data_IF_752104089868
#
_entry.id   IF_752104089868
#
_cell.length_a   1.000
_cell.length_b   1.000
_cell.length_c   1.000
_cell.angle_alpha   90.00
_cell.angle_beta   90.00
_cell.angle_gamma   90.00
#
_symmetry.space_group_name_H-M   'P 1'
#
loop_
_entity.id
_entity.type
_entity.pdbx_description
1 polymer ?
#
# COMPACT_ATOMS: atom_id res chain seq x y z
N UNK A 1 -3.56 48.62 -23.20
CA UNK A 1 -2.00 48.90 -22.51
C UNK A 1 -2.77 48.89 -20.78
N UNK A 2 -2.42 47.35 -20.35
CA UNK A 2 -1.87 46.62 -20.28
C UNK A 2 -2.81 45.03 -20.26
N UNK A 3 -3.53 44.34 -21.02
CA UNK A 3 -3.95 42.92 -21.36
C UNK A 3 -2.27 41.73 -21.30
N UNK A 4 -1.94 41.32 -20.54
CA UNK A 4 -0.56 41.01 -20.58
C UNK A 4 -0.42 39.28 -19.47
N UNK A 5 -1.13 39.34 -18.75
CA UNK A 5 -0.89 37.76 -17.93
C UNK A 5 -2.18 36.88 -17.72
N UNK A 6 -3.20 36.39 -18.27
CA UNK A 6 -3.97 35.88 -18.23
C UNK A 6 -3.78 34.50 -19.19
N UNK A 7 -2.63 34.42 -19.58
CA UNK A 7 -2.00 33.77 -20.60
C UNK A 7 -1.30 32.16 -19.66
N UNK A 8 -0.89 31.56 -18.63
CA UNK A 8 -0.17 30.63 -18.38
C UNK A 8 -0.47 30.33 -17.10
N UNK A 9 -1.56 29.69 -17.38
CA UNK A 9 -2.32 27.88 -16.84
C UNK A 9 -1.64 26.74 -17.08
N UNK A 10 -0.60 26.65 -17.14
CA UNK A 10 -0.14 25.28 -17.37
C UNK A 10 -1.05 24.38 -17.88
N UNK A 11 -1.10 23.74 -18.73
CA UNK A 11 -2.11 22.42 -18.93
C UNK A 11 -1.68 20.86 -18.45
N UNK A 12 -0.71 21.03 -17.56
CA UNK A 12 -0.34 19.41 -16.59
C UNK A 12 -1.08 20.02 -15.38
N UNK A 13 -2.11 21.29 -14.91
CA UNK A 13 -2.30 21.33 -13.61
C UNK A 13 -3.77 21.00 -13.60
N UNK A 14 -4.18 20.91 -15.01
CA UNK A 14 -6.04 20.46 -15.20
C UNK A 14 -5.76 18.37 -15.39
N UNK A 15 -4.65 18.21 -15.58
CA UNK A 15 -4.53 16.72 -16.22
C UNK A 15 -4.14 15.96 -14.78
N UNK A 16 -3.95 16.40 -13.81
CA UNK A 16 -3.74 15.31 -12.54
C UNK A 16 -5.17 15.66 -11.29
N UNK A 17 -6.38 15.90 -11.65
CA UNK A 17 -7.40 15.90 -11.04
C UNK A 17 -8.04 14.32 -10.88
N UNK A 18 -8.56 13.56 -12.19
CA UNK A 18 -8.63 12.69 -12.34
C UNK A 18 -7.81 11.40 -11.45
N UNK A 19 -6.63 11.46 -11.87
CA UNK A 19 -5.98 10.19 -11.11
C UNK A 19 -5.45 10.98 -9.76
N UNK A 20 -5.59 11.89 -9.32
CA UNK A 20 -6.02 12.17 -8.10
C UNK A 20 -6.68 11.66 -6.66
N UNK A 21 -7.95 12.42 -7.40
CA UNK A 21 -9.43 11.91 -7.42
C UNK A 21 -9.52 9.93 -7.02
N UNK A 22 -8.82 9.44 -8.12
CA UNK A 22 -9.34 8.06 -7.74
C UNK A 22 -7.94 7.52 -7.17
N UNK A 23 -6.82 7.80 -6.78
CA UNK A 23 -5.97 7.43 -5.87
C UNK A 23 -6.65 7.61 -4.55
N UNK A 24 -6.82 8.76 -3.74
CA UNK A 24 -7.26 9.07 -2.91
C UNK A 24 -8.51 8.28 -2.18
N UNK A 25 -9.43 8.36 -3.73
CA UNK A 25 -10.93 7.73 -3.21
C UNK A 25 -10.87 5.95 -2.80
N UNK A 26 -9.68 5.38 -3.84
CA UNK A 26 -9.01 3.90 -3.91
C UNK A 26 -8.15 3.81 -2.54
N UNK A 27 -7.39 4.52 -2.05
CA UNK A 27 -6.56 4.83 -0.80
C UNK A 27 -6.87 4.49 0.41
N UNK A 28 -8.30 5.20 0.30
CA UNK A 28 -9.29 5.29 1.35
C UNK A 28 -10.35 4.11 1.84
N UNK A 29 -10.56 3.42 0.54
CA UNK A 29 -11.15 1.94 0.17
C UNK A 29 -10.20 0.90 0.47
N UNK A 30 -8.83 1.10 0.86
CA UNK A 30 -7.64 -0.04 0.98
C UNK A 30 -7.52 0.53 2.55
N UNK A 31 -7.48 1.41 2.86
CA UNK A 31 -7.94 1.96 4.79
C UNK A 31 -8.98 1.27 5.09
N UNK A 32 -10.11 1.53 4.75
CA UNK A 32 -11.49 1.13 5.25
C UNK A 32 -11.07 -0.54 5.33
N UNK A 33 -11.02 -1.03 4.04
CA UNK A 33 -10.38 -2.48 4.44
C UNK A 33 -9.48 -2.94 5.43
N UNK A 34 -8.73 -2.73 5.55
CA UNK A 34 -7.40 -2.36 6.73
C UNK A 34 -7.95 -2.29 7.88
N UNK A 35 -8.34 -1.17 8.14
CA UNK A 35 -9.17 -0.90 9.42
C UNK A 35 -10.43 -1.56 9.94
N UNK A 36 -11.16 -2.03 9.26
CA UNK A 36 -12.05 -3.14 9.20
C UNK A 36 -12.01 -4.91 9.62
N UNK A 37 -10.30 -4.85 9.20
CA UNK A 37 -9.90 -6.39 9.28
C UNK A 37 -9.22 -6.04 10.98
N UNK A 38 -8.55 -4.59 11.68
CA UNK A 38 -8.55 -4.66 12.64
C UNK A 38 -9.59 -4.38 14.00
N UNK A 39 -10.81 -4.11 13.11
CA UNK A 39 -11.98 -3.65 14.17
C UNK A 39 -12.75 -5.63 14.36
N UNK A 40 -12.46 -6.41 13.79
CA UNK A 40 -12.92 -7.61 13.73
C UNK A 40 -11.72 -8.44 14.44
N UNK A 41 -10.50 -8.51 14.28
CA UNK A 41 -9.32 -9.07 14.64
C UNK A 41 -8.37 -8.97 15.68
N UNK A 42 -8.36 -7.31 15.90
CA UNK A 42 -7.98 -7.57 17.15
C UNK A 42 -7.74 -7.95 18.27
N UNK A 43 -8.55 -8.00 19.22
CA UNK A 43 -9.03 -8.47 20.20
C UNK A 43 -8.12 -10.42 20.51
N UNK A 44 -8.58 -11.42 19.58
CA UNK A 44 -7.83 -11.97 19.30
C UNK A 44 -6.15 -12.41 19.04
N UNK A 45 -5.93 -11.29 18.22
CA UNK A 45 -4.66 -11.82 18.11
C UNK A 45 -3.80 -10.29 18.75
N UNK A 46 -4.18 -9.65 19.22
CA UNK A 46 -3.14 -8.18 19.78
C UNK A 46 -3.69 -7.41 21.17
N UNK A 47 -4.71 -8.16 21.47
CA UNK A 47 -5.53 -7.54 22.66
C UNK A 47 -4.58 -7.84 23.69
N UNK A 48 -5.05 -7.59 24.99
CA UNK A 48 -4.49 -8.04 26.43
C UNK A 48 -4.45 -9.47 26.77
N UNK A 49 -5.41 -9.98 25.85
CA UNK A 49 -5.84 -11.82 25.85
C UNK A 49 -5.34 -12.47 24.61
N UNK A 50 -5.05 -11.72 23.50
CA UNK A 50 -4.90 -11.87 22.44
C UNK A 50 -3.29 -12.65 22.48
N UNK A 51 -3.25 -13.65 20.95
CA UNK A 51 -2.20 -14.69 20.83
C UNK A 51 -0.84 -14.09 21.12
N UNK A 52 -0.60 -12.64 20.80
CA UNK A 52 0.66 -11.71 20.61
C UNK A 52 -0.04 -10.07 21.50
N UNK A 53 -0.22 -10.39 22.61
CA UNK A 53 -0.36 -9.13 23.38
C UNK A 53 0.43 -7.70 23.30
N UNK A 54 -0.40 -6.58 22.32
CA UNK A 54 0.45 -5.73 22.10
C UNK A 54 1.20 -4.82 23.35
N UNK A 55 0.82 -5.28 24.72
CA UNK A 55 1.16 -4.34 25.82
C UNK A 55 2.72 -4.74 26.20
N UNK A 56 2.63 -6.28 26.19
CA UNK A 56 3.13 -7.31 26.51
C UNK A 56 4.43 -6.62 25.88
N UNK A 57 4.20 -6.40 24.36
CA UNK A 57 5.39 -6.34 23.17
C UNK A 57 6.10 -5.15 23.85
N UNK A 58 5.44 -3.95 24.00
CA UNK A 58 5.67 -2.73 24.37
C UNK A 58 6.85 -2.55 25.60
N UNK A 59 6.00 -3.54 26.03
CA UNK A 59 6.76 -3.48 27.58
C UNK A 59 8.39 -4.45 27.82
N UNK A 60 8.33 -5.49 26.65
CA UNK A 60 9.56 -5.98 26.20
C UNK A 60 10.39 -4.92 25.64
N UNK A 61 10.01 -4.34 24.59
CA UNK A 61 10.92 -3.39 23.84
C UNK A 61 11.44 -2.44 24.88
N UNK A 62 10.44 -1.57 25.36
CA UNK A 62 10.87 -0.47 26.44
C UNK A 62 12.47 -1.24 27.43
N UNK A 63 12.07 -2.80 27.82
CA UNK A 63 12.92 -3.02 28.98
C UNK A 63 14.06 -3.35 28.24
N UNK A 64 14.33 -3.72 26.76
CA UNK A 64 15.46 -3.95 25.73
C UNK A 64 16.08 -2.86 25.34
N UNK A 65 15.62 -1.57 25.52
CA UNK A 65 16.15 -0.23 24.78
C UNK A 65 16.33 0.57 25.65
N UNK A 66 15.73 0.76 27.12
CA UNK A 66 16.37 1.22 28.50
C UNK A 66 14.92 2.23 28.60
N UNK A 67 14.15 2.43 28.12
CA UNK A 67 12.81 2.98 28.19
C UNK A 67 12.10 3.10 27.71
N UNK A 68 10.53 3.35 28.35
CA UNK A 68 9.08 3.79 26.94
C UNK A 68 9.65 5.13 26.06
N UNK A 69 10.58 5.82 26.78
CA UNK A 69 10.61 6.84 25.78
C UNK A 69 11.62 6.55 24.36
N UNK A 70 12.90 5.91 24.71
CA UNK A 70 13.63 5.09 24.05
C UNK A 70 12.84 4.22 22.65
N UNK A 71 12.24 3.06 23.72
CA UNK A 71 10.98 2.41 22.48
C UNK A 71 10.00 3.26 21.83
N UNK A 72 10.05 4.68 22.18
CA UNK A 72 8.67 5.48 21.10
C UNK A 72 9.68 5.50 20.05
N UNK A 73 10.50 6.13 20.26
CA UNK A 73 11.34 6.86 19.34
C UNK A 73 11.97 5.89 18.06
N UNK A 74 12.06 4.62 18.68
CA UNK A 74 12.32 3.57 17.39
C UNK A 74 11.10 2.91 16.46
N UNK A 75 10.16 3.36 17.55
CA UNK A 75 8.65 2.23 17.40
C UNK A 75 7.68 3.68 17.80
N UNK A 76 7.51 4.22 16.69
CA UNK A 76 6.22 5.66 17.35
C UNK A 76 4.85 5.26 17.30
N UNK A 77 4.31 4.82 18.25
CA UNK A 77 2.99 3.93 18.69
C UNK A 77 2.07 4.96 19.22
N UNK A 78 0.92 5.23 19.08
CA UNK A 78 -0.23 5.94 19.73
C UNK A 78 -0.04 5.23 20.86
N UNK A 79 -0.21 3.94 21.27
CA UNK A 79 -0.36 3.09 22.25
C UNK A 79 0.72 2.15 23.14
N UNK A 80 2.08 3.36 22.58
CA UNK A 80 2.67 3.80 24.42
C UNK A 80 1.75 4.20 25.42
N UNK A 81 0.70 5.12 25.17
CA UNK A 81 0.00 5.58 26.54
C UNK A 81 -0.77 4.64 26.77
N UNK A 82 -1.38 3.51 26.09
CA UNK A 82 -2.53 3.01 26.57
C UNK A 82 -2.65 1.72 25.44
N UNK A 83 -2.26 0.51 25.54
CA UNK A 83 -2.56 -0.80 24.55
C UNK A 83 -3.98 -1.28 25.31
N UNK A 84 -4.72 -0.67 26.33
CA UNK A 84 -5.89 -1.17 26.31
C UNK A 84 -7.18 -1.48 25.47
N UNK A 85 -7.38 -2.97 25.28
CA UNK A 85 -8.53 -3.23 24.19
C UNK A 85 -9.24 -2.31 23.53
N UNK A 86 -10.02 -1.20 24.62
CA UNK A 86 -10.93 -0.65 24.33
C UNK A 86 -10.31 0.49 23.41
N UNK A 87 -9.17 1.09 23.85
CA UNK A 87 -8.40 2.34 23.53
C UNK A 87 -8.10 2.12 22.08
N UNK A 88 -7.23 0.64 21.61
CA UNK A 88 -7.45 0.33 20.35
C UNK A 88 -7.98 -0.12 19.08
N UNK A 89 -9.38 -0.41 20.24
CA UNK A 89 -10.67 -0.72 19.17
C UNK A 89 -11.35 1.02 18.64
N UNK A 90 -11.13 2.00 19.52
CA UNK A 90 -11.46 3.01 19.32
C UNK A 90 -10.99 3.80 18.12
N UNK A 91 -9.71 3.44 18.22
CA UNK A 91 -8.43 3.76 16.92
C UNK A 91 -9.03 3.38 16.11
N UNK A 92 -9.31 2.03 15.73
CA UNK A 92 -9.63 1.34 14.74
C UNK A 92 -10.79 1.87 14.08
N UNK A 93 -12.03 1.93 15.06
CA UNK A 93 -13.20 2.11 14.99
C UNK A 93 -13.17 3.99 13.78
N UNK A 94 -12.39 4.71 14.97
CA UNK A 94 -11.72 6.29 13.81
C UNK A 94 -11.09 5.86 12.77
N UNK A 95 -10.21 5.33 12.43
CA UNK A 95 -9.46 4.87 10.97
C UNK A 95 -10.82 4.40 10.17
N UNK A 96 -12.01 3.40 10.48
CA UNK A 96 -12.73 3.10 9.85
C UNK A 96 -13.80 4.77 9.29
N UNK A 97 -14.05 5.19 9.99
CA UNK A 97 -14.97 6.44 10.10
C UNK A 97 -14.06 7.61 8.83
N UNK A 98 -12.55 7.88 9.11
CA UNK A 98 -11.75 8.20 8.55
C UNK A 98 -11.38 7.84 6.97
N UNK A 99 -11.32 6.42 7.03
CA UNK A 99 -11.78 6.41 5.74
C UNK A 99 -12.86 6.18 4.97
N UNK A 100 -13.83 6.24 5.82
CA UNK A 100 -14.75 6.32 4.92
C UNK A 100 -14.89 7.55 4.39
N UNK A 101 -14.89 9.05 5.48
CA UNK A 101 -15.29 10.11 5.13
C UNK A 101 -14.14 10.39 3.61
N UNK A 102 -13.06 9.93 3.99
CA UNK A 102 -11.81 9.84 2.54
C UNK A 102 -12.32 9.49 1.30
N UNK A 103 -13.00 8.20 1.36
CA UNK A 103 -14.15 7.80 0.33
C UNK A 103 -15.00 9.01 -0.25
N UNK A 104 -15.49 9.30 0.37
CA UNK A 104 -16.88 10.75 0.20
C UNK A 104 -16.10 11.79 -0.12
N UNK A 105 -14.79 11.85 -0.26
CA UNK A 105 -13.99 12.97 -1.12
C UNK A 105 -13.40 13.70 -0.15
N UNK A 106 -13.24 13.51 1.49
CA UNK A 106 -12.81 14.18 2.54
C UNK A 106 -11.15 13.95 1.89
N UNK A 107 -10.75 15.18 0.96
CA UNK A 107 -8.93 15.23 1.14
C UNK A 107 -8.48 16.00 1.56
N UNK A 108 -8.28 16.29 3.05
CA UNK A 108 -7.64 17.22 4.03
C UNK A 108 -6.60 16.45 4.50
N UNK A 109 -5.27 17.26 4.55
CA UNK A 109 -3.68 16.40 4.28
C UNK A 109 -3.90 16.31 6.15
N UNK A 110 -4.55 16.61 7.31
CA UNK A 110 -4.57 16.57 8.62
C UNK A 110 -5.63 15.36 8.98
N UNK A 111 -6.26 15.13 7.76
CA UNK A 111 -7.41 13.97 8.14
C UNK A 111 -6.77 12.62 7.53
N UNK A 112 -5.82 12.70 6.20
CA UNK A 112 -4.88 12.16 5.73
C UNK A 112 -3.72 11.81 6.67
N UNK A 113 -3.15 12.05 7.07
CA UNK A 113 -2.00 12.26 8.30
C UNK A 113 -2.36 11.76 9.57
N UNK A 114 -3.93 11.48 10.25
CA UNK A 114 -4.15 11.38 11.40
C UNK A 114 -4.83 10.01 10.61
N UNK A 115 -5.16 9.90 9.77
CA UNK A 115 -5.69 8.14 9.26
C UNK A 115 -4.03 7.82 8.89
N UNK A 116 -3.18 7.89 8.56
CA UNK A 116 -2.12 7.49 8.24
C UNK A 116 -1.28 7.16 10.07
N UNK A 117 -1.31 8.41 10.91
CA UNK A 117 -0.68 7.86 12.45
C UNK A 117 -1.51 6.63 12.71
N UNK A 118 -2.66 6.85 12.73
CA UNK A 118 -3.06 5.63 13.58
C UNK A 118 -2.86 4.37 12.90
N UNK A 119 -2.81 3.94 11.45
CA UNK A 119 -2.24 2.87 11.21
C UNK A 119 -0.88 2.30 11.31
N UNK A 120 -0.05 3.44 11.51
CA UNK A 120 1.77 3.19 12.14
C UNK A 120 1.30 2.97 13.05
N UNK A 121 0.73 3.02 14.08
CA UNK A 121 0.64 3.06 15.39
C UNK A 121 -0.04 1.22 15.59
N UNK A 122 -0.81 1.15 14.60
CA UNK A 122 -0.88 -0.64 14.79
C UNK A 122 0.11 -1.29 13.68
N UNK A 123 0.79 -0.97 13.33
CA UNK A 123 1.38 -1.39 12.49
C UNK A 123 2.59 -1.61 13.35
N UNK A 124 3.11 -0.93 13.96
CA UNK A 124 4.23 -0.88 14.98
C UNK A 124 3.92 -2.12 15.90
N UNK A 125 2.87 -2.20 16.47
CA UNK A 125 2.47 -2.93 17.64
C UNK A 125 1.80 -4.56 17.45
N UNK A 126 1.82 -4.75 15.78
CA UNK A 126 1.39 -5.97 15.13
C UNK A 126 1.95 -7.18 14.94
N UNK A 127 2.99 -6.65 15.73
CA UNK A 127 4.32 -7.52 15.26
C UNK A 127 4.18 -8.99 13.85
N UNK A 128 3.79 -10.03 14.15
CA UNK A 128 3.83 -11.04 12.94
C UNK A 128 2.40 -10.92 12.10
N UNK A 129 1.46 -10.15 13.02
CA UNK A 129 0.14 -9.88 12.30
C UNK A 129 0.08 -9.06 10.84
N UNK A 130 0.67 -8.10 11.42
CA UNK A 130 0.91 -6.78 10.45
C UNK A 130 2.63 -6.42 10.27
N UNK A 131 3.14 -7.24 10.02
CA UNK A 131 4.37 -7.60 9.52
C UNK A 131 4.85 -7.85 8.17
N UNK A 132 4.10 -8.16 7.13
CA UNK A 132 4.16 -8.27 5.96
C UNK A 132 4.00 -7.05 4.76
N UNK A 133 4.80 -6.97 3.68
CA UNK A 133 5.09 -6.28 3.04
C UNK A 133 4.36 -5.27 2.54
N UNK A 134 2.80 -5.72 2.53
CA UNK A 134 1.56 -4.44 1.87
C UNK A 134 1.20 -3.93 2.70
N UNK A 135 1.63 -4.23 4.53
CA UNK A 135 1.53 -3.17 5.03
C UNK A 135 2.23 -1.82 5.17
N UNK A 136 3.19 -1.77 4.95
CA UNK A 136 4.70 -1.05 4.72
C UNK A 136 4.12 -0.63 3.30
N UNK A 137 3.83 -1.03 2.52
CA UNK A 137 3.78 -0.22 0.85
C UNK A 137 1.83 0.46 1.60
N UNK A 138 1.27 0.40 2.07
CA UNK A 138 -0.12 1.13 2.63
C UNK A 138 0.41 2.04 3.35
N UNK A 139 1.96 1.61 4.20
CA UNK A 139 2.26 3.23 5.29
C UNK A 139 2.69 4.50 4.19
N UNK A 140 3.65 3.95 3.22
CA UNK A 140 4.28 4.36 2.35
C UNK A 140 3.13 5.22 1.40
N UNK A 141 2.49 4.70 0.97
CA UNK A 141 1.40 4.83 0.25
C UNK A 141 0.36 5.99 0.60
N UNK A 142 0.37 5.32 2.04
CA UNK A 142 -0.58 6.93 2.85
C UNK A 142 0.34 8.36 3.10
N UNK A 143 1.58 8.14 3.70
CA UNK A 143 2.35 9.17 3.65
C UNK A 143 2.23 9.82 2.41
N UNK A 144 2.42 9.38 1.32
CA UNK A 144 2.68 10.42 0.26
C UNK A 144 0.89 11.17 -0.14
N UNK A 145 0.22 10.49 0.13
CA UNK A 145 -1.23 11.01 0.11
C UNK A 145 -1.54 12.40 0.84
N UNK A 146 -0.88 12.79 1.97
CA UNK A 146 -0.71 13.55 2.83
C UNK A 146 -0.46 14.99 1.99
N UNK A 147 0.58 14.64 1.34
CA UNK A 147 1.06 15.87 0.18
C UNK A 147 -0.14 15.87 -0.78
N UNK A 148 -0.87 14.95 -1.28
CA UNK A 148 -1.64 14.97 -2.31
C UNK A 148 -2.91 15.96 -1.71
N UNK A 149 -3.25 15.97 -0.20
CA UNK A 149 -4.17 16.75 0.58
C UNK A 149 -3.96 18.05 0.59
N UNK A 150 -5.41 18.86 1.15
CA UNK A 150 -5.44 20.30 1.29
C UNK A 150 -5.30 20.19 2.68
N UNK A 151 -4.62 21.38 2.66
CA UNK A 151 -4.19 21.95 3.82
C UNK A 151 -5.49 23.03 4.17
N UNK A 152 -6.40 23.31 3.68
CA UNK A 152 -6.83 25.08 3.94
C UNK A 152 -8.08 24.63 3.67
N UNK A 153 -8.54 23.38 3.04
CA UNK A 153 -10.26 23.09 2.44
C UNK A 153 -10.23 21.45 2.77
N UNK A 154 -11.83 21.04 3.20
CA UNK A 154 -11.83 20.10 3.84
C UNK A 154 -12.40 19.03 2.29
N UNK A 155 -13.48 19.88 1.27
CA UNK A 155 -13.53 19.09 0.20
C UNK A 155 -13.46 19.88 -0.82
N UNK A 156 -12.73 19.58 -2.15
CA UNK A 156 -12.67 20.20 -3.28
C UNK A 156 -12.85 19.48 -4.57
N UNK A 157 -13.59 19.74 -5.51
CA UNK A 157 -13.10 19.79 -6.62
C UNK A 157 -12.36 21.13 -7.62
N UNK A 158 -11.26 20.49 -7.45
CA UNK A 158 -10.39 21.98 -8.29
C UNK A 158 -9.22 21.55 -8.00
N UNK A 159 -8.36 22.19 -8.43
CA UNK A 159 -6.91 22.17 -9.44
C UNK A 159 -5.88 21.62 -8.07
N UNK A 160 -5.01 20.78 -8.37
CA UNK A 160 -3.87 19.86 -7.33
C UNK A 160 -3.51 20.33 -6.96
N UNK A 161 -2.94 20.69 -5.84
CA UNK A 161 -1.75 21.28 -4.73
C UNK A 161 -0.68 20.86 -5.40
N UNK A 162 -0.03 22.81 -4.91
CA UNK A 162 1.65 22.73 -5.00
C UNK A 162 2.03 21.34 -4.93
N UNK A 163 2.77 21.17 -5.74
CA UNK A 163 4.03 19.94 -5.30
C UNK A 163 3.07 18.30 -5.71
N UNK A 164 2.22 18.64 -6.26
CA UNK A 164 1.86 17.28 -6.84
C UNK A 164 2.52 16.51 -7.74
N UNK A 165 3.54 16.83 -8.94
CA UNK A 165 4.20 16.41 -9.90
C UNK A 165 5.12 15.76 -9.20
N UNK A 166 5.67 15.96 -7.89
CA UNK A 166 6.96 15.51 -7.50
C UNK A 166 6.17 14.25 -6.47
N UNK A 167 4.95 14.35 -5.95
CA UNK A 167 4.27 13.26 -5.26
C UNK A 167 3.68 12.01 -6.23
N UNK A 168 3.60 12.77 -7.63
CA UNK A 168 3.03 11.75 -8.73
C UNK A 168 4.44 10.65 -9.10
N UNK A 169 5.09 11.92 -9.11
CA UNK A 169 6.84 11.04 -9.20
C UNK A 169 7.23 10.19 -8.38
N UNK A 170 7.49 10.28 -7.09
CA UNK A 170 7.21 9.59 -5.80
C UNK A 170 6.73 8.57 -6.06
N UNK A 171 5.10 8.43 -6.20
CA UNK A 171 4.55 7.32 -6.70
C UNK A 171 4.48 6.21 -7.56
N UNK A 172 5.73 6.99 -8.60
CA UNK A 172 6.05 6.16 -9.91
C UNK A 172 7.03 5.26 -9.66
N UNK A 173 8.19 6.10 -8.82
CA UNK A 173 9.14 5.57 -7.66
C UNK A 173 8.63 4.24 -7.22
N UNK A 174 8.13 5.01 -6.00
CA UNK A 174 6.87 3.79 -5.30
C UNK A 174 6.66 2.60 -5.80
N UNK A 175 6.07 2.09 -7.43
CA UNK A 175 5.83 1.49 -8.01
C UNK A 175 7.31 0.62 -8.63
N UNK A 176 7.38 1.39 -9.08
CA UNK A 176 8.98 1.11 -9.49
C UNK A 176 9.67 0.24 -9.09
N UNK A 177 9.97 0.56 -7.68
CA UNK A 177 11.07 -0.26 -6.32
C UNK A 177 10.45 -1.26 -6.15
N UNK A 178 8.90 -1.27 -6.31
CA UNK A 178 7.98 -2.96 -5.28
C UNK A 178 8.37 -3.81 -6.50
N UNK A 179 8.13 -3.63 -7.64
CA UNK A 179 8.02 -4.09 -8.72
C UNK A 179 9.46 -4.73 -9.48
N UNK A 180 9.96 -4.41 -9.24
CA UNK A 180 11.85 -4.07 -9.60
C UNK A 180 12.52 -5.01 -8.13
N UNK A 181 11.89 -4.58 -7.34
CA UNK A 181 12.56 -5.66 -6.03
C UNK A 181 11.71 -6.57 -6.09
N UNK A 182 10.30 -7.03 -6.19
CA UNK A 182 9.95 -7.90 -6.41
C UNK A 182 10.50 -9.10 -7.55
N UNK A 183 10.73 -8.66 -8.45
CA UNK A 183 11.60 -9.43 -9.48
C UNK A 183 12.73 -9.64 -9.22
N UNK A 184 13.84 -9.08 -8.29
CA UNK A 184 14.96 -9.36 -8.25
C UNK A 184 15.44 -9.92 -7.21
N UNK A 185 14.10 -10.44 -6.09
CA UNK A 185 14.52 -11.11 -5.12
C UNK A 185 14.10 -12.50 -5.74
N UNK A 186 13.28 -12.72 -6.60
CA UNK A 186 12.81 -13.86 -7.27
C UNK A 186 13.90 -14.47 -7.90
N UNK A 187 14.31 -13.78 -9.08
CA UNK A 187 15.83 -14.34 -9.29
C UNK A 187 17.57 -14.75 -8.40
N UNK A 188 17.00 -13.73 -7.66
CA UNK A 188 18.00 -14.32 -6.49
C UNK A 188 17.84 -15.20 -5.61
N UNK A 189 16.29 -15.56 -5.40
CA UNK A 189 15.66 -16.27 -4.36
C UNK A 189 15.83 -18.01 -4.78
N UNK A 190 15.57 -18.38 -5.38
CA UNK A 190 15.46 -20.06 -6.30
C UNK A 190 15.96 -20.05 -7.54
N UNK A 191 17.16 -21.32 -8.01
CA UNK A 191 16.86 -21.85 -9.06
C UNK A 191 15.59 -21.59 -10.02
N UNK A 192 14.28 -22.27 -9.79
CA UNK A 192 13.20 -22.24 -10.28
C UNK A 192 12.46 -21.35 -11.24
N UNK A 193 12.97 -19.98 -11.00
CA UNK A 193 12.51 -18.65 -11.72
C UNK A 193 13.15 -18.57 -12.88
N UNK A 194 14.82 -18.76 -12.72
CA UNK A 194 16.05 -18.93 -14.11
C UNK A 194 15.63 -20.43 -15.06
N UNK A 195 15.25 -21.51 -14.01
CA UNK A 195 14.82 -22.92 -15.07
C UNK A 195 13.20 -22.64 -15.52
N UNK A 196 12.53 -21.52 -15.09
CA UNK A 196 11.21 -21.44 -15.78
C UNK A 196 10.12 -22.63 -15.12
N UNK A 197 10.13 -22.99 -14.07
CA UNK A 197 9.42 -24.24 -13.24
C UNK A 197 8.82 -23.60 -11.99
N UNK A 198 8.93 -22.38 -11.52
CA UNK A 198 8.08 -21.66 -10.31
C UNK A 198 6.86 -21.91 -10.43
N UNK A 199 6.31 -21.86 -11.45
CA UNK A 199 4.43 -21.53 -11.55
C UNK A 199 4.55 -22.94 -11.67
N UNK A 200 5.08 -24.58 -11.65
CA UNK A 200 4.23 -25.67 -11.96
C UNK A 200 4.21 -26.24 -10.59
N UNK A 201 4.67 -25.35 -9.50
CA UNK A 201 3.92 -25.63 -8.25
C UNK A 201 2.95 -24.29 -7.45
N UNK A 202 3.25 -23.41 -7.97
CA UNK A 202 3.24 -22.14 -7.05
C UNK A 202 1.48 -22.22 -6.94
N UNK A 203 0.80 -22.29 -7.29
CA UNK A 203 -0.56 -22.47 -7.39
C UNK A 203 -1.50 -23.14 -6.58
N UNK A 204 -0.50 -24.37 -6.54
CA UNK A 204 -0.85 -25.48 -5.40
C UNK A 204 -0.28 -25.10 -3.96
N UNK A 205 0.70 -23.90 -3.87
CA UNK A 205 1.31 -23.84 -2.51
C UNK A 205 1.39 -22.85 -2.26
N UNK A 206 0.87 -21.64 -2.69
CA UNK A 206 0.57 -20.54 -2.04
C UNK A 206 -0.42 -20.25 -1.23
N UNK A 207 -0.35 -19.21 -0.44
CA UNK A 207 -1.22 -19.50 1.11
C UNK A 207 -2.52 -18.83 1.16
N UNK A 208 -3.03 -18.37 0.08
CA UNK A 208 -4.70 -18.22 -0.40
C UNK A 208 -5.01 -18.74 -1.47
N UNK A 209 -4.86 -20.10 -1.73
CA UNK A 209 -5.58 -20.92 -3.04
C UNK A 209 -7.16 -20.52 -3.26
N UNK A 210 -7.96 -20.44 -4.31
CA UNK A 210 -8.95 -20.24 -4.52
C UNK A 210 -9.18 -21.70 -5.79
N UNK A 211 -10.51 -21.53 -6.21
CA UNK A 211 -10.97 -22.79 -6.80
C UNK A 211 -10.23 -22.52 -8.30
N UNK A 212 -10.54 -21.52 -8.68
CA UNK A 212 -9.66 -21.46 -9.94
C UNK A 212 -8.22 -21.67 -9.92
N UNK A 213 -7.57 -21.44 -9.19
CA UNK A 213 -5.98 -21.64 -8.51
C UNK A 213 -5.72 -23.33 -9.11
N UNK A 214 -7.07 -24.15 -8.41
CA UNK A 214 -6.51 -25.70 -9.13
C UNK A 214 -6.53 -25.36 -10.68
N UNK A 215 -7.68 -25.09 -11.26
CA UNK A 215 -7.03 -24.80 -12.94
C UNK A 215 -6.20 -24.26 -13.43
N UNK A 216 -5.20 -23.37 -12.71
CA UNK A 216 -4.22 -22.97 -12.86
C UNK A 216 -3.20 -23.91 -12.82
N UNK A 217 -3.25 -24.48 -11.95
CA UNK A 217 -2.49 -25.77 -11.71
C UNK A 217 -1.80 -27.04 -12.64
N UNK A 218 -3.21 -26.93 -12.96
CA UNK A 218 -2.72 -28.25 -14.35
C UNK A 218 -2.92 -27.52 -15.36
N UNK A 219 -2.51 -26.70 -16.07
CA UNK A 219 -2.30 -25.78 -16.97
C UNK A 219 -0.92 -26.81 -17.74
N UNK A 220 -0.59 -26.92 -18.82
CA UNK A 220 0.64 -27.62 -19.21
C UNK A 220 2.21 -26.95 -18.80
N UNK A 221 3.11 -26.85 -18.59
CA UNK A 221 4.26 -26.28 -18.26
C UNK A 221 4.62 -25.04 -19.33
N UNK A 222 4.38 -25.12 -20.75
CA UNK A 222 4.65 -24.39 -21.68
C UNK A 222 3.28 -22.89 -21.26
N UNK A 223 2.67 -23.17 -20.73
CA UNK A 223 1.94 -22.17 -20.35
C UNK A 223 2.69 -21.61 -18.89
N UNK A 224 2.91 -22.15 -17.92
CA UNK A 224 3.56 -21.91 -16.66
C UNK A 224 4.70 -21.53 -16.94
N UNK A 225 5.63 -21.68 -17.88
CA UNK A 225 7.39 -20.98 -18.21
C UNK A 225 6.74 -19.81 -18.70
N UNK A 226 6.28 -19.62 -19.94
CA UNK A 226 5.21 -18.74 -20.16
C UNK A 226 4.93 -17.29 -19.52
N UNK A 227 4.07 -18.07 -18.01
CA UNK A 227 4.22 -17.23 -17.52
C UNK A 227 4.94 -16.88 -16.30
N UNK A 228 6.20 -17.44 -16.58
CA UNK A 228 7.61 -17.25 -15.37
C UNK A 228 7.84 -15.69 -16.75
N UNK A 229 8.17 -16.33 -17.69
CA UNK A 229 8.88 -15.12 -18.47
C UNK A 229 8.19 -13.86 -18.33
N UNK A 230 6.49 -13.72 -18.37
CA UNK A 230 5.54 -13.07 -18.63
C UNK A 230 6.11 -12.17 -16.94
N UNK A 231 5.98 -12.68 -16.15
CA UNK A 231 6.51 -12.10 -14.53
C UNK A 231 7.53 -11.74 -14.57
N UNK A 232 8.67 -11.72 -15.08
CA UNK A 232 10.19 -11.43 -15.68
C UNK A 232 9.94 -10.12 -15.85
N UNK A 233 9.12 -10.14 -17.10
CA UNK A 233 8.70 -9.17 -18.25
C UNK A 233 8.29 -8.02 -17.44
N UNK A 234 7.14 -8.53 -16.61
CA UNK A 234 6.42 -7.19 -16.03
C UNK A 234 7.55 -6.80 -14.60
N UNK A 235 8.11 -7.40 -13.83
CA UNK A 235 8.77 -7.05 -12.60
C UNK A 235 10.05 -6.14 -12.89
N UNK A 236 10.76 -6.71 -13.86
CA UNK A 236 11.96 -6.64 -14.35
C UNK A 236 12.22 -5.60 -15.34
N UNK A 237 11.59 -5.52 -16.35
CA UNK A 237 11.47 -4.36 -17.38
C UNK A 237 10.81 -3.36 -17.31
N UNK A 238 9.14 -3.63 -17.47
CA UNK A 238 8.33 -2.66 -17.13
C UNK A 238 8.07 -1.43 -16.27
N UNK A 239 9.18 -1.78 -14.81
CA UNK A 239 8.92 -0.49 -14.19
C UNK A 239 9.58 0.12 -15.13
N UNK A 240 10.80 0.19 -15.36
CA UNK A 240 11.89 1.25 -16.54
C UNK A 240 10.48 2.40 -17.08
N UNK A 241 9.46 1.50 -18.05
CA UNK A 241 8.43 2.06 -18.66
C UNK A 241 7.63 3.19 -17.87
N UNK A 242 7.76 3.18 -16.84
CA UNK A 242 6.85 4.16 -15.74
C UNK A 242 7.40 5.16 -15.35
N UNK A 243 9.31 5.29 -15.78
CA UNK A 243 10.06 6.72 -15.95
C UNK A 243 10.27 6.98 -16.96
N UNK A 244 9.59 6.79 -18.04
CA UNK A 244 9.59 6.93 -19.56
C UNK A 244 8.63 7.75 -19.91
N UNK A 245 9.00 7.98 -21.17
CA UNK A 245 7.92 9.50 -21.63
C UNK A 245 6.54 8.84 -21.37
N UNK A 246 5.40 9.55 -22.05
CA UNK A 246 3.82 9.23 -21.82
C UNK A 246 3.71 7.70 -22.57
N UNK A 247 3.77 7.46 -23.46
CA UNK A 247 3.31 6.45 -24.46
C UNK A 247 3.71 4.69 -23.44
N UNK A 248 5.37 5.05 -23.32
CA UNK A 248 5.96 3.91 -22.66
C UNK A 248 4.96 4.06 -21.57
N UNK A 249 4.59 5.09 -20.47
CA UNK A 249 4.17 4.86 -19.32
C UNK A 249 2.52 4.24 -19.18
N UNK A 250 1.78 4.59 -20.46
CA UNK A 250 0.24 3.86 -20.85
C UNK A 250 0.57 2.33 -21.08
N UNK A 251 1.49 1.95 -21.85
CA UNK A 251 1.72 0.89 -22.12
C UNK A 251 2.06 -0.19 -20.64
N UNK A 252 2.98 0.47 -19.82
CA UNK A 252 3.17 -0.11 -18.63
C UNK A 252 2.32 -0.27 -17.64
N UNK A 253 1.55 0.87 -17.69
CA UNK A 253 -0.05 0.97 -17.29
C UNK A 253 -0.79 -0.49 -17.12
N UNK A 254 -0.82 -0.50 -18.30
CA UNK A 254 -2.01 -1.49 -19.29
C UNK A 254 -1.23 -3.04 -18.80
N UNK A 255 0.22 -3.29 -18.70
CA UNK A 255 0.95 -4.33 -18.60
C UNK A 255 0.59 -4.79 -16.80
N UNK A 256 1.03 -3.72 -16.17
CA UNK A 256 0.78 -3.83 -14.62
C UNK A 256 -0.68 -4.02 -14.24
N UNK A 257 -1.15 -3.95 -14.74
CA UNK A 257 -2.79 -4.00 -14.30
C UNK A 257 -3.10 -5.67 -14.58
N UNK A 258 -2.46 -5.77 -15.98
CA UNK A 258 -3.15 -7.39 -16.99
C UNK A 258 -2.08 -8.24 -15.59
N UNK A 259 -1.00 -7.94 -15.30
CA UNK A 259 -0.89 -8.34 -14.56
C UNK A 259 -1.16 -8.18 -12.91
N UNK A 260 -1.49 -8.10 -12.46
CA UNK A 260 -1.98 -7.94 -11.16
C UNK A 260 -3.54 -8.52 -11.03
N UNK A 261 -4.50 -8.51 -12.35
CA UNK A 261 -5.71 -9.17 -12.32
C UNK A 261 -4.98 -10.86 -12.73
N UNK A 262 -4.02 -11.19 -13.32
CA UNK A 262 -3.37 -12.22 -13.46
C UNK A 262 -3.50 -13.05 -12.51
N UNK A 263 -2.83 -11.98 -11.27
CA UNK A 263 -2.36 -12.80 -9.83
C UNK A 263 -3.60 -12.94 -9.03
N UNK A 264 -4.73 -11.90 -9.09
CA UNK A 264 -5.85 -12.25 -8.46
C UNK A 264 -6.80 -13.54 -8.75
N UNK A 265 -6.91 -13.49 -10.29
CA UNK A 265 -7.58 -14.83 -10.91
C UNK A 265 -6.87 -15.82 -10.72
N UNK A 266 -5.84 -16.01 -10.18
CA UNK A 266 -4.70 -17.57 -10.32
C UNK A 266 -4.73 -17.49 -8.85
N UNK A 267 -4.99 -16.66 -7.83
CA UNK A 267 -4.67 -16.75 -6.58
C UNK A 267 -4.55 -15.65 -5.68
N UNK A 268 -4.56 -15.55 -4.30
CA UNK A 268 -3.83 -14.32 -3.93
C UNK A 268 -2.61 -14.97 -3.13
N UNK A 269 -1.98 -13.94 -2.48
CA UNK A 269 -0.89 -13.86 -1.54
C UNK A 269 -1.89 -13.46 -0.29
#
# INVERSE_FOLDING_TARGET
MDDGDAGLLHPERAGHAWPRLLLLRGLGGIYLVAFWVLVRQLRPLIGVHGLTPAGSYLDRVARALGGRWEGFLRLPSLFWGSSADGVMLAAAWLGVVLALAVMAGVDHALVLAVLWGLYLSFVHVGQLWLGYGWEYLLLESGFLAIFLGRLRTLRSAGEAPAGTAVVVWLYRWLVFRLMFGAGLIKLRGDPCWRELTCLDWHYETQPNPHPLSWAWHHLPHGVHAAGVVFNHLVELVVPFMLLGPRPARAAGFVLLVAFQLLLISSGNL
#
